data_IF_083059847839
#
_entry.id   IF_083059847839
#
_cell.length_a   1.000
_cell.length_b   1.000
_cell.length_c   1.000
_cell.angle_alpha   90.00
_cell.angle_beta   90.00
_cell.angle_gamma   90.00
#
_symmetry.space_group_name_H-M   'P 1'
#
loop_
_entity.id
_entity.type
_entity.pdbx_description
1 polymer ?
#
# COMPACT_ATOMS: atom_id res chain seq x y z
N UNK A 1 3.04 -7.65 30.29
CA UNK A 1 3.55 -8.46 29.12
C UNK A 1 5.13 -7.78 29.03
N UNK A 2 5.89 -9.01 29.45
CA UNK A 2 7.46 -8.79 29.07
C UNK A 2 7.72 -8.38 27.58
N UNK A 3 7.96 -7.28 27.49
CA UNK A 3 8.02 -6.47 26.02
C UNK A 3 9.60 -7.30 25.55
N UNK A 4 9.83 -8.88 25.79
CA UNK A 4 11.08 -9.48 25.37
C UNK A 4 11.45 -9.05 24.16
N UNK A 5 12.71 -8.28 23.91
CA UNK A 5 13.27 -8.56 22.30
C UNK A 5 12.51 -7.43 21.63
N UNK A 6 11.19 -6.07 22.00
CA UNK A 6 10.65 -5.43 21.63
C UNK A 6 11.14 -4.28 20.37
N UNK A 7 12.53 -3.73 20.80
CA UNK A 7 13.55 -3.27 19.60
C UNK A 7 13.51 -4.18 18.28
N UNK A 8 13.91 -5.60 18.41
CA UNK A 8 13.87 -6.52 17.27
C UNK A 8 12.95 -7.05 16.71
N UNK A 9 11.91 -6.93 16.83
CA UNK A 9 10.33 -7.03 16.84
C UNK A 9 9.64 -5.49 15.99
N UNK A 10 10.35 -4.89 16.47
CA UNK A 10 9.81 -3.64 15.62
C UNK A 10 10.68 -3.26 14.49
N UNK A 11 11.96 -3.19 14.56
CA UNK A 11 12.70 -3.70 13.77
C UNK A 11 12.70 -4.44 12.42
N UNK A 12 12.49 -5.82 12.79
CA UNK A 12 11.62 -6.42 11.75
C UNK A 12 10.45 -6.19 10.92
N UNK A 13 9.54 -5.48 11.77
CA UNK A 13 7.99 -5.47 11.45
C UNK A 13 8.25 -4.05 10.75
N UNK A 14 7.89 -2.49 11.38
CA UNK A 14 9.02 -1.74 10.59
C UNK A 14 9.74 -2.03 9.21
N UNK A 15 10.62 -2.64 8.78
CA UNK A 15 11.46 -3.25 7.55
C UNK A 15 10.36 -3.71 6.74
N UNK A 16 9.67 -4.59 7.31
CA UNK A 16 8.71 -5.49 6.32
C UNK A 16 7.66 -4.84 5.76
N UNK A 17 6.99 -4.13 6.63
CA UNK A 17 6.23 -2.73 6.33
C UNK A 17 6.62 -1.74 5.29
N UNK A 18 7.59 -1.41 5.47
CA UNK A 18 8.24 -0.46 4.77
C UNK A 18 8.74 -0.97 3.21
N UNK A 19 8.92 -1.89 2.91
CA UNK A 19 9.35 -2.84 1.88
C UNK A 19 7.82 -3.29 1.32
N UNK A 20 7.07 -3.32 1.59
CA UNK A 20 5.84 -4.13 1.22
C UNK A 20 5.00 -2.43 0.95
N UNK A 21 4.92 -1.40 1.23
CA UNK A 21 4.37 -0.18 1.27
C UNK A 21 5.27 0.44 0.08
N UNK A 22 6.62 0.28 0.24
CA UNK A 22 7.12 1.26 -1.00
C UNK A 22 7.29 0.08 -2.21
N UNK A 23 6.86 -1.15 -2.07
CA UNK A 23 6.53 -1.76 -3.60
C UNK A 23 5.33 -1.19 -4.16
N UNK A 24 4.27 -1.55 -3.15
CA UNK A 24 3.27 -1.26 -3.41
C UNK A 24 2.53 0.36 -3.90
N UNK A 25 3.19 1.27 -3.36
CA UNK A 25 3.39 2.49 -3.56
C UNK A 25 4.00 2.64 -5.37
N UNK A 26 5.37 1.97 -5.58
CA UNK A 26 5.88 2.59 -6.81
C UNK A 26 4.87 2.17 -8.02
N UNK A 27 4.05 0.53 -8.06
CA UNK A 27 3.05 0.20 -9.10
C UNK A 27 2.10 1.24 -9.26
N UNK A 28 1.17 1.53 -7.86
CA UNK A 28 0.09 2.60 -7.74
C UNK A 28 0.55 4.08 -8.57
N UNK A 29 2.17 4.42 -8.09
CA UNK A 29 2.53 5.82 -9.55
C UNK A 29 2.82 5.17 -10.74
N UNK A 30 3.09 4.00 -10.47
CA UNK A 30 3.14 3.47 -12.14
C UNK A 30 1.97 3.91 -13.07
N UNK A 31 1.02 2.73 -12.53
CA UNK A 31 -0.14 2.89 -13.36
C UNK A 31 -1.03 4.31 -13.05
N UNK A 32 -0.76 5.14 -12.42
CA UNK A 32 -0.60 6.85 -12.83
C UNK A 32 -0.16 7.12 -13.58
N UNK A 33 1.07 7.24 -13.66
CA UNK A 33 1.93 7.83 -14.62
C UNK A 33 1.49 6.98 -16.42
N UNK A 34 1.42 5.87 -16.27
CA UNK A 34 1.09 5.19 -17.81
C UNK A 34 -0.30 5.70 -17.74
N UNK A 35 -1.33 5.68 -17.24
CA UNK A 35 -2.83 6.03 -17.69
C UNK A 35 -2.13 8.00 -17.96
N UNK A 36 -1.40 8.78 -17.18
CA UNK A 36 -1.51 9.91 -17.97
C UNK A 36 -0.77 10.37 -19.21
N UNK A 37 0.10 9.33 -19.09
CA UNK A 37 1.04 9.35 -20.57
C UNK A 37 0.33 8.67 -21.70
N UNK A 38 -0.26 7.48 -21.38
CA UNK A 38 -1.15 7.21 -22.84
C UNK A 38 -2.68 7.39 -22.83
N UNK A 39 -3.28 8.08 -22.00
CA UNK A 39 -4.75 8.85 -21.93
C UNK A 39 -4.36 10.53 -22.05
N UNK A 40 -3.56 11.02 -21.84
CA UNK A 40 -3.29 12.36 -21.73
C UNK A 40 -4.64 13.38 -21.03
N UNK A 41 -5.26 12.44 -20.60
CA UNK A 41 -6.74 13.02 -19.84
C UNK A 41 -6.69 12.86 -18.88
N UNK A 42 -6.74 14.38 -17.84
CA UNK A 42 -6.75 14.62 -16.26
C UNK A 42 -8.61 14.17 -15.50
N UNK A 43 -9.64 13.71 -16.81
CA UNK A 43 -10.49 13.26 -16.34
C UNK A 43 -10.36 11.88 -15.96
N UNK A 44 -9.66 10.97 -16.85
CA UNK A 44 -9.04 9.68 -16.46
C UNK A 44 -8.01 9.64 -14.92
N UNK A 45 -7.04 10.28 -14.94
CA UNK A 45 -6.06 10.74 -14.24
C UNK A 45 -6.79 11.06 -12.40
N UNK A 46 -8.20 11.97 -13.04
CA UNK A 46 -9.18 11.73 -11.12
C UNK A 46 -9.99 11.12 -11.12
N UNK A 47 -10.17 10.11 -12.08
CA UNK A 47 -11.02 8.82 -12.00
C UNK A 47 -10.37 7.88 -11.03
N UNK A 48 -9.07 7.49 -11.87
CA UNK A 48 -8.43 6.58 -11.19
C UNK A 48 -7.80 7.00 -9.62
N UNK A 49 -7.66 8.22 -9.23
CA UNK A 49 -7.37 8.83 -8.12
C UNK A 49 -8.71 8.26 -7.06
N UNK A 50 -9.83 8.66 -7.92
CA UNK A 50 -11.04 8.05 -7.19
C UNK A 50 -11.05 6.56 -6.80
N UNK A 51 -10.67 5.95 -7.48
CA UNK A 51 -10.81 4.49 -7.77
C UNK A 51 -9.92 4.17 -6.22
N UNK A 52 -8.73 4.78 -6.28
CA UNK A 52 -8.13 3.90 -5.29
C UNK A 52 -8.12 4.74 -4.23
N UNK A 53 -9.08 5.95 -3.78
CA UNK A 53 -9.02 6.60 -2.55
C UNK A 53 -10.28 6.52 -2.02
N UNK A 54 -11.59 6.15 -2.68
CA UNK A 54 -12.88 6.24 -1.97
C UNK A 54 -12.90 4.50 -1.39
N UNK A 55 -12.65 3.47 -1.91
CA UNK A 55 -12.62 2.05 -1.08
C UNK A 55 -11.22 2.87 -0.14
N UNK A 56 -10.59 2.91 0.03
CA UNK A 56 -9.58 3.39 1.09
C UNK A 56 -10.52 3.94 2.19
N UNK A 57 -11.34 5.18 1.79
CA UNK A 57 -11.88 6.14 2.68
C UNK A 57 -12.86 5.33 3.40
N UNK A 58 -14.00 4.76 2.73
CA UNK A 58 -14.97 4.01 2.87
C UNK A 58 -14.57 2.66 3.71
N UNK A 59 -13.34 1.60 3.99
CA UNK A 59 -13.07 0.95 4.54
C UNK A 59 -12.35 1.24 5.78
N UNK A 60 -11.36 2.25 6.18
CA UNK A 60 -10.74 2.88 6.66
C UNK A 60 -11.51 2.95 8.42
N UNK A 61 -12.59 3.20 8.83
CA UNK A 61 -13.35 2.96 9.53
C UNK A 61 -13.68 1.60 10.32
N UNK A 62 -13.67 0.71 9.07
CA UNK A 62 -14.50 -0.45 9.04
C UNK A 62 -13.16 -1.74 10.02
N UNK A 63 -12.18 -1.04 8.85
CA UNK A 63 -10.62 -1.69 8.87
C UNK A 63 -10.10 -1.57 10.52
N UNK A 64 -10.42 -0.37 11.09
CA UNK A 64 -10.66 0.38 12.64
C UNK A 64 -11.28 -0.49 13.63
N UNK A 65 -12.27 -1.14 13.24
CA UNK A 65 -13.01 -1.94 14.10
C UNK A 65 -12.15 -3.27 14.05
N UNK A 66 -12.65 -3.58 12.67
CA UNK A 66 -11.89 -5.22 12.57
C UNK A 66 -10.44 -5.48 13.19
N UNK A 67 -9.66 -4.34 13.48
CA UNK A 67 -8.34 -4.36 13.99
C UNK A 67 -8.40 -4.71 15.26
N UNK A 68 -9.46 -3.67 16.25
CA UNK A 68 -10.16 -4.44 17.03
C UNK A 68 -10.39 -5.77 17.50
N UNK A 69 -11.66 -6.32 16.88
CA UNK A 69 -12.29 -7.35 16.92
C UNK A 69 -11.01 -9.17 16.71
N UNK A 70 -10.40 -8.82 15.60
CA UNK A 70 -9.71 -9.86 14.95
C UNK A 70 -8.52 -9.70 15.44
N UNK A 71 -7.53 -11.06 15.22
CA UNK A 71 -6.39 -10.87 15.16
C UNK A 71 -5.40 -9.59 13.85
N UNK A 72 -4.90 -8.70 14.55
CA UNK A 72 -4.54 -7.53 13.85
C UNK A 72 -3.31 -8.01 12.64
N UNK A 73 -2.48 -9.41 13.05
CA UNK A 73 -1.00 -9.73 12.18
C UNK A 73 -2.00 -10.44 11.16
N UNK A 74 -2.87 -10.93 11.40
CA UNK A 74 -3.99 -11.88 9.95
C UNK A 74 -4.63 -10.94 9.64
N UNK A 75 -5.28 -9.90 9.73
CA UNK A 75 -5.76 -8.81 8.69
C UNK A 75 -4.83 -8.23 8.30
N UNK A 76 -3.44 -7.93 8.49
CA UNK A 76 -2.30 -7.28 7.89
C UNK A 76 -1.92 -7.93 6.66
N UNK A 77 -1.73 -9.41 7.20
CA UNK A 77 -1.10 -10.47 6.35
C UNK A 77 -2.22 -11.04 4.87
N UNK A 78 -3.65 -10.42 5.23
CA UNK A 78 -4.92 -10.83 4.15
C UNK A 78 -4.43 -9.69 3.19
N UNK A 79 -4.35 -8.29 4.00
CA UNK A 79 -4.17 -6.96 3.16
C UNK A 79 -3.31 -7.12 2.24
N UNK A 80 -2.07 -7.43 2.91
CA UNK A 80 -0.63 -7.60 2.59
C UNK A 80 -0.90 -8.70 1.05
N UNK A 81 -1.23 -9.49 1.16
CA UNK A 81 -2.01 -10.74 0.34
C UNK A 81 -3.07 -10.42 -0.68
N UNK A 82 -4.15 -9.78 -0.23
CA UNK A 82 -4.95 -9.07 -1.50
C UNK A 82 -4.51 -8.51 -2.56
N UNK A 83 -3.76 -7.31 -1.49
CA UNK A 83 -2.38 -6.31 -2.69
C UNK A 83 -1.93 -7.13 -3.46
N UNK A 84 -0.85 -7.56 -3.42
CA UNK A 84 0.07 -8.62 -3.62
C UNK A 84 -0.27 -9.68 -4.82
N UNK A 85 -1.62 -10.13 -4.72
CA UNK A 85 -2.07 -10.90 -5.58
C UNK A 85 -2.73 -10.27 -6.33
N UNK A 86 -3.10 -8.99 -6.29
CA UNK A 86 -4.34 -8.05 -7.30
C UNK A 86 -2.80 -7.52 -7.84
N UNK A 87 -1.62 -7.40 -7.85
CA UNK A 87 -0.74 -6.40 -8.47
C UNK A 87 -0.21 -7.72 -9.53
N UNK A 88 0.04 -8.89 -8.83
CA UNK A 88 0.78 -9.91 -9.79
C UNK A 88 -0.72 -10.41 -10.98
N UNK A 89 -1.68 -10.38 -10.30
CA UNK A 89 -2.70 -10.35 -11.42
C UNK A 89 -2.97 -9.47 -12.59
N UNK A 90 -2.35 -8.61 -12.52
CA UNK A 90 -2.64 -7.38 -13.44
C UNK A 90 -0.95 -7.75 -14.39
N UNK A 91 0.18 -7.87 -13.84
CA UNK A 91 1.04 -8.25 -14.04
C UNK A 91 0.98 -8.76 -15.55
N UNK A 92 0.20 -10.43 -15.12
CA UNK A 92 0.10 -11.39 -15.69
C UNK A 92 -0.77 -11.08 -16.95
N UNK A 93 -1.88 -10.44 -16.64
CA UNK A 93 -2.72 -10.20 -17.65
C UNK A 93 -2.02 -9.15 -18.90
N UNK A 94 -1.05 -8.39 -18.43
CA UNK A 94 -0.78 -7.42 -18.87
C UNK A 94 0.48 -7.84 -20.40
N UNK A 95 1.38 -8.85 -19.42
CA UNK A 95 2.07 -9.85 -20.04
C UNK A 95 1.55 -10.80 -21.41
N UNK A 96 -0.14 -10.65 -21.23
CA UNK A 96 -0.76 -12.02 -22.27
C UNK A 96 -0.89 -10.56 -23.22
N UNK A 97 -0.66 -9.29 -23.23
CA UNK A 97 -1.02 -8.59 -24.20
C UNK A 97 -2.81 -8.03 -24.29
N UNK A 98 -3.14 -7.82 -22.97
CA UNK A 98 -4.49 -7.37 -22.64
C UNK A 98 -4.55 -5.79 -22.24
N UNK A 99 -4.12 -5.14 -22.68
CA UNK A 99 -3.64 -3.58 -21.82
C UNK A 99 -5.08 -2.87 -22.03
N UNK A 100 -5.76 -3.32 -20.95
CA UNK A 100 -7.36 -2.46 -21.13
C UNK A 100 -7.01 -1.28 -20.04
N UNK A 101 -7.16 -0.20 -19.98
CA UNK A 101 -7.37 0.82 -19.60
C UNK A 101 -8.22 0.57 -18.01
N UNK A 102 -9.06 0.17 -18.28
CA UNK A 102 -10.69 -0.17 -17.55
C UNK A 102 -9.86 -1.20 -16.15
N UNK A 103 -8.89 -2.07 -16.27
CA UNK A 103 -8.90 -3.39 -15.45
C UNK A 103 -7.69 -2.42 -14.56
N UNK A 104 -6.92 -1.13 -14.79
CA UNK A 104 -5.57 -0.57 -14.17
C UNK A 104 -7.10 -0.09 -12.99
N UNK A 105 -8.52 0.67 -13.15
CA UNK A 105 -9.45 0.89 -12.18
C UNK A 105 -9.87 -0.02 -11.48
N UNK A 106 -10.05 -1.15 -11.77
CA UNK A 106 -10.57 -2.40 -11.30
C UNK A 106 -9.24 -3.09 -9.66
N UNK A 107 -8.01 -3.17 -10.81
CA UNK A 107 -7.06 -3.53 -9.78
C UNK A 107 -6.47 -2.55 -8.76
N UNK A 108 -6.64 -1.24 -9.04
CA UNK A 108 -6.52 -0.21 -7.89
C UNK A 108 -7.49 -0.39 -7.04
N UNK A 109 -9.04 -0.18 -7.03
CA UNK A 109 -10.05 -0.04 -6.24
C UNK A 109 -9.63 -1.64 -5.58
N UNK A 110 -9.65 -2.79 -5.84
CA UNK A 110 -9.24 -4.23 -5.17
C UNK A 110 -7.98 -3.15 -4.17
N UNK A 111 -6.81 -3.01 -4.50
CA UNK A 111 -5.75 -2.75 -4.04
C UNK A 111 -6.14 -1.44 -2.71
N UNK A 112 -7.11 -0.61 -3.19
CA UNK A 112 -7.43 0.21 -2.24
C UNK A 112 -8.45 -0.24 -1.01
N UNK A 113 -9.24 -1.69 -1.25
CA UNK A 113 -9.77 -2.14 -0.09
C UNK A 113 -8.53 -2.96 0.58
N UNK A 114 -7.77 -3.14 0.12
CA UNK A 114 -6.67 -4.16 1.11
C UNK A 114 -6.30 -2.97 1.95
N UNK A 115 -5.43 -1.58 1.29
CA UNK A 115 -5.32 -0.51 1.98
C UNK A 115 -5.93 -0.13 2.79
N UNK A 116 -7.23 0.01 2.97
CA UNK A 116 -8.23 0.68 3.51
C UNK A 116 -8.31 -0.40 4.82
N UNK A 117 -7.64 -1.69 5.11
CA UNK A 117 -7.86 -2.75 6.34
C UNK A 117 -6.33 -2.51 6.78
N UNK A 118 -5.55 -2.35 6.35
CA UNK A 118 -4.25 -2.23 6.43
C UNK A 118 -3.98 -1.31 7.51
N UNK A 119 -4.08 -0.18 6.64
CA UNK A 119 -3.49 1.00 7.60
C UNK A 119 -3.75 1.29 9.35
N UNK A 120 -5.22 0.93 9.46
CA UNK A 120 -5.64 0.67 10.85
C UNK A 120 -5.24 -0.46 11.78
N UNK A 121 -4.92 -1.45 10.83
CA UNK A 121 -4.39 -2.42 11.26
C UNK A 121 -2.93 -2.65 11.94
N UNK A 122 -2.05 -1.91 11.01
CA UNK A 122 -0.74 -1.84 11.47
C UNK A 122 -0.36 -0.53 12.30
N UNK A 123 -1.71 0.80 12.63
CA UNK A 123 -1.79 1.45 13.65
C UNK A 123 -1.90 0.93 14.92
N UNK A 124 -2.94 0.00 15.04
CA UNK A 124 -3.17 -0.75 16.14
C UNK A 124 -2.61 -1.76 16.58
N UNK A 125 -1.32 -2.47 16.12
CA UNK A 125 -0.68 -2.98 16.37
C UNK A 125 0.73 -2.90 17.18
N UNK A 126 0.83 -1.35 16.69
CA UNK A 126 2.30 -0.97 17.36
C UNK A 126 1.99 -0.53 19.07
N UNK A 127 0.95 -0.22 19.62
CA UNK A 127 0.55 -0.24 21.49
C UNK A 127 0.70 -1.90 21.44
N UNK A 128 0.82 -2.65 21.05
CA UNK A 128 1.26 -4.17 21.69
C UNK A 128 2.29 -4.85 21.71
N UNK A 129 3.11 -3.84 20.90
CA UNK A 129 4.25 -4.64 20.36
C UNK A 129 5.40 -3.72 21.18
N UNK A 130 5.37 -2.20 21.19
CA UNK A 130 6.09 -1.26 21.60
C UNK A 130 5.63 -1.04 23.22
N UNK A 131 6.48 -0.87 23.99
CA UNK A 131 6.65 -0.12 25.77
C UNK A 131 5.48 1.39 25.62
N UNK A 132 4.89 2.12 26.35
CA UNK A 132 4.13 3.43 26.02
C UNK A 132 5.18 3.72 26.37
N UNK A 133 6.66 4.27 26.75
CA UNK A 133 6.95 5.62 26.46
C UNK A 133 8.20 5.29 25.68
N UNK A 134 7.91 4.37 24.67
CA UNK A 134 8.14 4.31 23.69
C UNK A 134 7.71 4.61 21.97
N UNK A 135 6.63 4.26 22.50
CA UNK A 135 5.51 4.30 21.55
C UNK A 135 5.26 5.87 21.04
N UNK A 136 5.54 6.99 21.20
CA UNK A 136 5.43 8.19 20.35
C UNK A 136 6.72 8.23 19.42
N UNK A 137 7.36 7.61 19.89
CA UNK A 137 8.90 7.77 19.58
C UNK A 137 8.87 6.75 18.09
N UNK A 138 8.37 5.81 18.01
CA UNK A 138 7.91 4.52 17.16
C UNK A 138 6.94 5.35 16.03
N UNK A 139 5.85 5.27 16.34
CA UNK A 139 4.77 6.06 15.75
C UNK A 139 5.24 6.97 15.15
N UNK A 140 6.14 8.14 15.51
CA UNK A 140 7.01 9.38 14.54
C UNK A 140 7.80 8.59 13.77
N UNK A 141 8.69 7.81 13.58
CA UNK A 141 9.29 7.58 12.97
C UNK A 141 8.43 6.22 12.18
N UNK A 142 7.60 5.64 12.50
CA UNK A 142 6.48 5.01 11.46
C UNK A 142 6.25 6.06 10.14
N UNK A 143 5.39 6.89 10.47
CA UNK A 143 5.04 8.25 9.81
C UNK A 143 6.03 8.64 9.24
N UNK A 144 7.08 8.79 9.37
CA UNK A 144 8.32 9.78 8.34
C UNK A 144 8.74 8.69 7.77
N UNK A 145 8.52 7.47 7.97
CA UNK A 145 9.25 6.30 6.62
C UNK A 145 7.93 6.96 5.67
N UNK A 146 6.89 6.37 6.12
CA UNK A 146 5.74 6.78 5.46
C UNK A 146 5.85 7.98 4.25
N UNK A 147 6.15 8.67 5.02
CA UNK A 147 6.22 10.44 4.06
C UNK A 147 7.53 10.27 3.39
N UNK A 148 8.55 9.50 3.33
CA UNK A 148 9.86 9.48 2.44
C UNK A 148 9.53 8.61 1.49
N UNK A 149 8.33 7.53 1.97
CA UNK A 149 7.62 6.44 0.27
C UNK A 149 7.38 7.13 0.03
N UNK A 150 5.99 8.19 0.53
CA UNK A 150 4.98 9.13 -0.26
C UNK A 150 6.35 9.75 -1.19
N UNK A 151 7.31 10.59 -0.49
CA UNK A 151 7.49 11.86 -1.75
C UNK A 151 8.63 11.24 -2.82
N UNK A 152 9.14 9.95 -2.04
CA UNK A 152 10.27 8.86 -3.14
C UNK A 152 9.78 8.37 -4.53
N UNK A 153 8.35 7.36 -3.92
CA UNK A 153 8.16 6.72 -4.62
C UNK A 153 7.93 7.20 -6.12
N UNK A 154 6.81 8.16 -6.36
CA UNK A 154 6.53 9.13 -7.50
C UNK A 154 7.74 9.10 -8.48
N UNK A 155 8.75 9.68 -7.96
CA UNK A 155 9.98 9.80 -8.97
C UNK A 155 10.56 8.69 -9.06
N UNK A 156 10.98 7.30 -8.36
CA UNK A 156 10.87 6.37 -8.28
C UNK A 156 10.58 5.29 -9.70
N UNK A 157 8.93 5.66 -9.21
CA UNK A 157 8.18 4.89 -10.64
C UNK A 157 8.42 5.93 -11.72
N UNK A 158 8.41 6.84 -11.84
CA UNK A 158 8.56 7.53 -13.34
C UNK A 158 9.98 7.41 -13.68
N UNK A 159 11.12 7.18 -13.13
CA UNK A 159 12.33 6.87 -13.55
C UNK A 159 12.16 5.58 -14.52
N UNK A 160 11.44 4.41 -13.05
CA UNK A 160 11.33 2.76 -13.72
C UNK A 160 10.81 3.01 -15.35
N UNK A 161 9.58 3.61 -15.45
CA UNK A 161 9.29 3.66 -16.50
C UNK A 161 10.00 4.15 -17.95
N UNK A 162 10.95 4.85 -17.86
CA UNK A 162 11.74 5.14 -18.53
C UNK A 162 12.83 4.10 -18.89
N UNK A 163 12.64 3.15 -18.15
CA UNK A 163 13.44 2.24 -18.23
C UNK A 163 13.00 1.13 -18.82
N UNK A 164 11.93 0.40 -18.28
CA UNK A 164 10.86 -0.60 -18.63
C UNK A 164 9.58 -0.83 -18.89
N UNK A 165 8.86 -1.31 -19.13
CA UNK A 165 7.74 -1.45 -19.14
C UNK A 165 6.74 -1.78 -17.99
N UNK A 166 5.54 -1.68 -18.05
CA UNK A 166 4.74 -1.80 -17.05
C UNK A 166 4.25 -2.33 -16.62
N UNK A 167 4.62 -3.87 -17.15
CA UNK A 167 4.43 -5.27 -16.81
C UNK A 167 5.88 -5.59 -15.84
N UNK A 168 6.72 -5.08 -15.99
CA UNK A 168 7.73 -5.40 -15.57
C UNK A 168 8.12 -4.79 -14.11
N UNK A 169 7.31 -3.48 -13.44
CA UNK A 169 7.51 -3.02 -12.53
C UNK A 169 6.63 -3.52 -11.44
#
# INVERSE_FOLDING_TARGET
>A
MEYVNWKKNIIIFLSSQTISLFGSSLVQYAIMWHITLTTQSGMMMTLFILCGFLPTFILSPFGGVWADRYNRKVLIILSDGLIAVSILAMAIVFLMGYEAVWLLFVMSAIRAIGAGIQGPAVGAILPQIVPEDKLTKVSGTNGSIQAIIMFVSPMASAALLTMASLEII
#
